data_IF_488295936504
#
_entry.id   IF_488295936504
#
_cell.length_a   1.000
_cell.length_b   1.000
_cell.length_c   1.000
_cell.angle_alpha   90.00
_cell.angle_beta   90.00
_cell.angle_gamma   90.00
#
_symmetry.space_group_name_H-M   'P 1'
#
loop_
_entity.id
_entity.type
_entity.pdbx_description
1 polymer ?
#
# COMPACT_ATOMS: atom_id res chain seq x y z
N UNK A 1 -1.21 -0.56 -10.58
CA UNK A 1 -2.14 0.81 -9.99
C UNK A 1 -2.81 1.35 -11.14
N UNK A 2 -4.25 0.63 -10.93
CA UNK A 2 -5.24 1.37 -12.02
C UNK A 2 -5.96 1.99 -11.37
N UNK A 3 -5.60 3.54 -11.49
CA UNK A 3 -6.53 4.20 -10.34
C UNK A 3 -7.64 5.32 -11.16
N UNK A 4 -8.45 4.72 -10.56
CA UNK A 4 -9.94 5.06 -11.00
C UNK A 4 -10.53 6.49 -10.25
N UNK A 5 -10.94 7.63 -10.92
CA UNK A 5 -11.81 8.23 -10.10
C UNK A 5 -13.33 8.15 -11.23
N UNK A 6 -14.25 8.80 -10.48
CA UNK A 6 -15.73 9.28 -11.20
C UNK A 6 -15.50 10.80 -11.21
N UNK A 7 -15.98 11.65 -12.27
CA UNK A 7 -16.01 12.69 -12.81
C UNK A 7 -17.66 13.20 -12.73
N UNK A 8 -18.24 12.55 -12.37
CA UNK A 8 -19.77 13.18 -12.71
C UNK A 8 -20.42 12.69 -13.56
N UNK A 9 -20.00 11.97 -14.29
CA UNK A 9 -20.62 10.98 -15.77
C UNK A 9 -19.80 10.06 -16.06
N UNK A 10 -18.86 10.27 -15.89
CA UNK A 10 -17.42 8.60 -15.72
C UNK A 10 -16.62 8.07 -15.25
N UNK A 11 -16.80 6.53 -15.36
CA UNK A 11 -15.55 6.32 -14.05
C UNK A 11 -14.38 6.23 -15.03
N UNK A 12 -13.54 7.24 -14.69
CA UNK A 12 -12.00 7.62 -15.54
C UNK A 12 -10.83 6.64 -15.25
N UNK A 13 -10.07 5.93 -16.00
CA UNK A 13 -9.37 5.32 -15.59
C UNK A 13 -7.73 6.47 -15.69
N UNK A 14 -7.18 6.82 -14.18
CA UNK A 14 -5.98 8.26 -14.80
C UNK A 14 -5.03 7.27 -14.84
N UNK A 15 -4.37 6.63 -15.33
CA UNK A 15 -3.38 6.28 -16.50
C UNK A 15 -3.37 6.47 -17.60
N UNK A 16 -4.61 5.59 -18.10
CA UNK A 16 -4.90 5.14 -19.46
C UNK A 16 -5.89 6.60 -19.92
N UNK A 17 -6.27 7.61 -19.29
CA UNK A 17 -7.51 8.46 -19.46
C UNK A 17 -8.76 7.44 -20.04
N UNK A 18 -9.01 6.32 -19.87
CA UNK A 18 -9.85 5.21 -20.47
C UNK A 18 -10.96 5.55 -19.80
N UNK A 19 -12.24 4.95 -20.05
CA UNK A 19 -13.23 4.98 -19.40
C UNK A 19 -14.06 3.74 -19.11
N UNK A 20 -15.02 3.29 -18.25
CA UNK A 20 -15.83 2.31 -17.69
C UNK A 20 -16.55 1.96 -18.39
N UNK A 21 -16.47 0.57 -19.51
CA UNK A 21 -17.81 0.72 -20.99
C UNK A 21 -18.18 -0.42 -20.43
N UNK A 22 -19.38 -0.67 -20.34
CA UNK A 22 -20.12 -1.85 -20.62
C UNK A 22 -20.13 -2.01 -21.93
N UNK A 23 -20.38 -3.12 -22.75
CA UNK A 23 -20.00 -3.77 -24.10
C UNK A 23 -21.66 -3.75 -24.18
N UNK A 24 -22.56 -2.46 -24.73
CA UNK A 24 -24.01 -2.49 -25.37
C UNK A 24 -23.65 -3.08 -26.33
N UNK A 25 -23.96 -4.43 -26.89
CA UNK A 25 -24.16 -5.20 -27.94
C UNK A 25 -26.48 -4.35 -27.92
N UNK A 26 -26.79 -6.11 -28.75
CA UNK A 26 -28.03 -5.85 -29.00
C UNK A 26 -28.84 -5.74 -27.38
N UNK A 27 -28.16 -6.40 -26.29
CA UNK A 27 -28.82 -6.43 -25.01
C UNK A 27 -27.77 -5.78 -24.11
N UNK A 28 -28.19 -4.94 -23.66
CA UNK A 28 -28.23 -4.22 -22.01
C UNK A 28 -28.34 -5.60 -21.26
N UNK A 29 -27.73 -6.74 -20.31
CA UNK A 29 -28.32 -7.52 -19.36
C UNK A 29 -27.29 -7.65 -18.56
N UNK A 30 -28.47 -8.39 -17.42
CA UNK A 30 -27.40 -8.74 -16.00
C UNK A 30 -26.33 -9.85 -16.64
N UNK A 31 -25.21 -9.36 -15.53
CA UNK A 31 -24.15 -9.95 -16.02
C UNK A 31 -23.01 -9.72 -17.39
N UNK A 32 -23.52 -8.72 -17.91
CA UNK A 32 -22.99 -7.78 -19.22
C UNK A 32 -21.54 -7.66 -18.72
N UNK A 33 -20.22 -8.03 -18.96
CA UNK A 33 -19.31 -7.74 -18.60
C UNK A 33 -18.31 -6.33 -18.75
N UNK A 34 -18.47 -5.43 -18.13
CA UNK A 34 -17.70 -4.02 -18.18
C UNK A 34 -16.06 -4.40 -18.35
N UNK A 35 -15.77 -3.80 -19.94
CA UNK A 35 -14.49 -3.32 -20.32
C UNK A 35 -13.78 -1.86 -20.09
N UNK A 36 -12.64 -1.86 -20.04
CA UNK A 36 -12.13 -0.52 -20.07
C UNK A 36 -11.86 -0.19 -21.57
N UNK A 37 -12.03 1.09 -21.87
CA UNK A 37 -12.16 1.79 -23.50
C UNK A 37 -12.02 2.71 -23.70
N UNK A 38 -11.82 3.12 -24.69
CA UNK A 38 -11.68 4.63 -25.19
C UNK A 38 -12.83 5.42 -24.97
N UNK A 39 -12.89 6.10 -24.96
CA UNK A 39 -14.40 7.29 -24.62
C UNK A 39 -14.57 7.94 -25.69
N UNK A 40 -15.80 7.35 -26.43
CA UNK A 40 -16.76 7.72 -27.36
C UNK A 40 -17.16 8.75 -27.58
N UNK A 41 -17.61 9.28 -28.79
CA UNK A 41 -18.06 10.86 -29.49
C UNK A 41 -19.61 10.59 -29.09
N UNK A 42 -19.77 11.42 -28.20
CA UNK A 42 -21.28 11.33 -27.88
C UNK A 42 -22.44 11.22 -28.35
N UNK A 43 -23.52 10.41 -27.82
CA UNK A 43 -24.20 9.81 -26.87
C UNK A 43 -22.76 8.35 -27.07
N UNK A 44 -22.87 7.88 -25.90
CA UNK A 44 -22.55 6.59 -25.54
C UNK A 44 -22.69 6.43 -24.03
N UNK A 45 -24.39 5.60 -23.96
CA UNK A 45 -25.11 4.79 -22.94
C UNK A 45 -23.97 3.68 -22.12
N UNK A 46 -23.52 3.22 -22.88
CA UNK A 46 -22.67 2.41 -22.00
C UNK A 46 -21.34 2.79 -21.09
N UNK A 47 -20.78 4.05 -21.08
CA UNK A 47 -19.91 4.87 -20.29
C UNK A 47 -20.21 5.75 -19.51
N UNK A 48 -21.64 6.40 -19.49
CA UNK A 48 -22.58 7.23 -19.03
C UNK A 48 -22.83 6.68 -17.58
N UNK A 49 -22.13 7.21 -16.43
CA UNK A 49 -22.55 6.81 -14.84
C UNK A 49 -22.94 7.98 -13.75
N UNK A 50 -24.03 6.91 -13.02
CA UNK A 50 -24.10 8.18 -11.82
C UNK A 50 -24.08 7.86 -10.90
N UNK A 51 -23.46 8.34 -9.67
CA UNK A 51 -23.48 7.78 -8.31
C UNK A 51 -24.77 8.17 -7.26
N UNK A 52 -24.74 7.06 -6.22
CA UNK A 52 -26.31 7.54 -5.48
C UNK A 52 -25.40 7.21 -4.17
N UNK A 53 -25.75 8.64 -3.80
CA UNK A 53 -24.80 8.91 -2.23
C UNK A 53 -25.76 8.28 -1.46
N UNK A 54 -27.23 7.81 -1.31
CA UNK A 54 -27.98 7.34 -0.25
C UNK A 54 -27.90 5.68 -0.25
N UNK A 55 -26.86 5.17 -0.96
CA UNK A 55 -26.94 3.53 -0.94
C UNK A 55 -26.05 3.21 -1.90
N UNK A 56 -24.63 4.54 -1.91
CA UNK A 56 -23.48 4.07 -2.60
C UNK A 56 -23.37 3.36 -3.89
N UNK A 57 -23.91 3.11 -4.69
CA UNK A 57 -24.36 2.86 -6.11
C UNK A 57 -23.64 3.67 -6.83
N UNK A 58 -23.33 2.93 -8.40
CA UNK A 58 -22.84 3.02 -9.13
C UNK A 58 -24.21 2.45 -10.31
N UNK A 59 -24.89 3.08 -11.32
CA UNK A 59 -25.69 2.81 -11.93
C UNK A 59 -25.52 3.66 -13.56
N UNK A 60 -26.16 2.86 -14.03
CA UNK A 60 -25.71 3.71 -15.79
C UNK A 60 -27.01 4.35 -15.78
N UNK A 61 -26.70 5.74 -16.61
CA UNK A 61 -27.76 6.93 -16.60
C UNK A 61 -28.62 6.36 -17.27
N UNK A 62 -28.51 5.68 -18.17
CA UNK A 62 -29.63 5.35 -19.04
C UNK A 62 -30.89 4.25 -18.66
N UNK A 63 -30.19 3.29 -17.51
CA UNK A 63 -30.56 2.70 -16.95
C UNK A 63 -30.40 2.39 -15.44
N UNK A 64 -31.28 3.16 -14.31
CA UNK A 64 -31.04 2.83 -13.01
C UNK A 64 -31.20 1.78 -12.49
N UNK A 65 -31.60 0.74 -13.19
CA UNK A 65 -31.74 -0.45 -12.67
C UNK A 65 -30.66 -1.37 -12.60
N UNK A 66 -29.56 -0.99 -13.43
CA UNK A 66 -28.45 -1.65 -13.47
C UNK A 66 -27.20 -1.04 -13.11
N UNK A 67 -26.50 -1.76 -11.65
CA UNK A 67 -25.74 -1.38 -10.87
C UNK A 67 -24.16 -1.68 -10.96
N UNK A 68 -23.31 -1.11 -10.92
CA UNK A 68 -21.90 -2.08 -10.51
C UNK A 68 -22.05 -2.70 -9.86
N UNK A 69 -22.14 -4.26 -9.97
CA UNK A 69 -21.79 -5.34 -8.86
C UNK A 69 -20.31 -6.02 -8.90
N UNK A 70 -20.17 -6.37 -7.76
CA UNK A 70 -18.78 -7.52 -7.27
C UNK A 70 -19.56 -8.69 -7.13
N UNK A 71 -18.88 -9.83 -8.46
CA UNK A 71 -19.64 -11.11 -8.21
C UNK A 71 -18.65 -11.88 -7.35
N UNK A 72 -18.93 -13.15 -6.88
CA UNK A 72 -18.34 -13.89 -6.00
C UNK A 72 -17.53 -14.40 -6.26
N UNK A 73 -17.09 -14.22 -7.54
CA UNK A 73 -15.38 -14.28 -7.89
C UNK A 73 -14.81 -12.64 -8.07
N UNK A 74 -15.03 -11.76 -7.52
CA UNK A 74 -14.38 -10.79 -7.37
C UNK A 74 -14.06 -9.87 -8.70
N UNK A 75 -15.29 -10.37 -9.99
CA UNK A 75 -15.23 -9.61 -11.10
C UNK A 75 -16.45 -8.86 -11.10
N UNK A 76 -15.91 -7.59 -11.50
CA UNK A 76 -16.54 -6.24 -11.91
C UNK A 76 -17.77 -6.41 -12.74
N UNK A 77 -18.96 -6.68 -12.54
CA UNK A 77 -19.78 -6.67 -13.80
C UNK A 77 -21.09 -6.02 -13.75
N UNK A 78 -21.85 -5.71 -14.79
CA UNK A 78 -23.48 -4.69 -14.73
C UNK A 78 -24.54 -6.09 -13.73
N UNK A 79 -25.03 -5.69 -12.80
CA UNK A 79 -25.91 -6.41 -12.48
C UNK A 79 -27.49 -5.62 -12.05
N UNK A 80 -28.80 -6.64 -11.75
CA UNK A 80 -29.78 -6.04 -11.24
C UNK A 80 -29.94 -5.90 -10.13
N UNK A 81 -30.30 -4.28 -9.42
CA UNK A 81 -30.39 -3.98 -8.14
C UNK A 81 -30.93 -4.37 -7.18
N UNK A 82 -30.08 -4.46 -6.35
CA UNK A 82 -30.47 -5.54 -4.98
C UNK A 82 -29.83 -4.84 -3.48
N UNK A 83 -28.88 -4.01 -3.55
CA UNK A 83 -28.71 -3.18 -2.50
C UNK A 83 -27.97 -4.33 -1.85
N UNK A 84 -27.13 -5.05 -2.06
CA UNK A 84 -26.08 -6.18 -1.61
C UNK A 84 -25.42 -5.13 -1.26
N UNK A 85 -24.07 -5.18 -0.07
CA UNK A 85 -23.22 -4.56 0.02
C UNK A 85 -21.64 -4.65 -0.90
N UNK A 86 -22.27 -5.78 -1.77
CA UNK A 86 -21.58 -5.78 -3.16
C UNK A 86 -21.50 -4.61 -4.30
N UNK A 87 -22.70 -4.08 -4.29
CA UNK A 87 -23.19 -2.95 -5.11
C UNK A 87 -23.13 -1.53 -4.30
N UNK A 88 -22.18 -1.79 -3.05
CA UNK A 88 -21.67 -0.27 -2.67
C UNK A 88 -20.26 0.25 -2.89
N UNK A 89 -19.90 1.01 -2.73
CA UNK A 89 -18.67 1.64 -3.21
C UNK A 89 -18.55 2.99 -2.50
N UNK A 90 -17.05 3.12 -2.04
CA UNK A 90 -16.88 4.49 -1.50
C UNK A 90 -16.39 5.11 -2.70
N UNK A 91 -16.67 6.53 -2.44
CA UNK A 91 -16.49 7.58 -3.42
C UNK A 91 -15.66 8.74 -2.40
N UNK A 92 -14.39 8.64 -2.00
CA UNK A 92 -13.81 9.06 -1.53
C UNK A 92 -13.25 10.77 -1.80
N UNK A 93 -13.64 11.86 -1.76
CA UNK A 93 -12.81 12.81 -2.37
C UNK A 93 -11.57 13.31 -2.39
N UNK A 94 -10.72 13.24 -3.02
CA UNK A 94 -9.39 13.90 -2.32
C UNK A 94 -9.19 14.93 -2.43
N UNK A 95 -9.32 15.44 -0.87
CA UNK A 95 -8.73 16.47 -0.22
C UNK A 95 -7.32 16.49 -0.27
N UNK A 96 -6.66 17.72 -1.26
CA UNK A 96 -5.04 17.51 -1.55
C UNK A 96 -4.54 18.40 -0.07
N UNK A 97 -5.10 19.38 1.29
CA UNK A 97 -4.85 19.24 1.92
C UNK A 97 -5.84 18.71 3.16
N UNK A 98 -5.43 17.97 4.21
CA UNK A 98 -5.64 18.17 5.51
C UNK A 98 -4.76 17.31 6.68
N UNK A 99 -4.82 18.38 7.36
CA UNK A 99 -3.50 18.13 8.54
C UNK A 99 -4.37 17.28 9.97
N UNK A 100 -3.81 16.19 10.72
CA UNK A 100 -4.12 15.53 11.68
C UNK A 100 -5.28 15.66 12.36
N UNK A 101 -6.06 14.69 12.48
CA UNK A 101 -7.24 14.92 13.44
C UNK A 101 -6.88 12.99 13.85
N UNK A 102 -6.95 13.10 15.27
CA UNK A 102 -7.28 11.94 16.20
C UNK A 102 -8.07 10.82 16.08
N UNK A 103 -8.30 10.09 14.81
CA UNK A 103 -9.34 9.24 14.54
C UNK A 103 -8.48 7.96 14.02
N UNK A 104 -7.24 7.77 14.41
CA UNK A 104 -6.21 6.77 13.59
C UNK A 104 -6.17 5.39 14.49
N UNK A 105 -6.44 5.32 15.20
CA UNK A 105 -6.22 4.03 16.28
C UNK A 105 -7.66 3.34 16.14
N UNK A 106 -9.16 3.61 15.87
CA UNK A 106 -10.02 3.14 15.34
C UNK A 106 -9.88 2.22 14.09
N UNK A 107 -9.31 3.15 13.22
CA UNK A 107 -9.05 2.80 11.83
C UNK A 107 -8.13 1.65 11.52
N UNK A 108 -7.10 2.09 12.55
CA UNK A 108 -6.32 0.89 12.33
C UNK A 108 -6.15 -0.79 12.79
N UNK A 109 -6.79 -0.52 13.78
CA UNK A 109 -7.63 -1.76 14.54
C UNK A 109 -8.75 -2.89 13.42
N UNK A 110 -9.41 -1.71 12.86
CA UNK A 110 -10.37 -2.68 12.14
C UNK A 110 -9.40 -3.38 10.96
N UNK A 111 -8.74 -1.80 9.94
CA UNK A 111 -7.88 -2.90 8.84
C UNK A 111 -7.01 -3.99 9.19
N UNK A 112 -6.96 -4.07 10.28
CA UNK A 112 -5.86 -5.04 11.23
C UNK A 112 -6.71 -6.23 11.86
N UNK A 113 -7.77 -6.34 12.12
CA UNK A 113 -8.84 -7.62 11.78
C UNK A 113 -9.06 -7.86 10.80
N UNK A 114 -8.93 -7.40 9.35
CA UNK A 114 -9.29 -7.85 7.90
C UNK A 114 -8.53 -8.67 7.75
N UNK A 115 -6.98 -8.84 7.72
CA UNK A 115 -5.67 -9.48 7.13
C UNK A 115 -5.44 -10.54 7.12
N UNK A 116 -5.60 -11.16 8.82
CA UNK A 116 -5.85 -12.77 9.12
C UNK A 116 -6.93 -13.63 8.26
N UNK A 117 -7.90 -12.88 8.35
CA UNK A 117 -9.09 -13.48 7.83
C UNK A 117 -8.95 -13.52 6.05
N UNK A 118 -8.51 -12.27 5.27
CA UNK A 118 -7.64 -12.12 4.32
C UNK A 118 -6.82 -12.55 3.56
N UNK A 119 -5.93 -13.48 4.16
CA UNK A 119 -4.28 -13.79 4.21
C UNK A 119 -4.66 -15.23 4.05
N UNK A 120 -5.74 -15.83 4.72
CA UNK A 120 -6.30 -17.03 4.88
C UNK A 120 -7.11 -17.76 3.86
N UNK A 121 -8.08 -16.75 3.28
CA UNK A 121 -8.35 -16.61 2.12
C UNK A 121 -7.64 -16.80 1.03
N UNK A 122 -6.82 -15.89 0.57
CA UNK A 122 -5.98 -15.78 -0.42
C UNK A 122 -5.23 -17.31 -0.36
N UNK A 123 -5.07 -18.25 0.55
CA UNK A 123 -4.35 -19.49 0.76
C UNK A 123 -4.90 -20.66 -0.18
N UNK A 124 -6.31 -20.04 0.47
CA UNK A 124 -7.42 -21.36 0.07
C UNK A 124 -7.93 -21.03 -1.19
N UNK A 125 -7.57 -20.02 -1.91
CA UNK A 125 -7.58 -19.13 -3.47
C UNK A 125 -7.03 -19.97 -4.04
N UNK A 126 -5.75 -19.99 -3.86
CA UNK A 126 -4.09 -20.23 -4.96
C UNK A 126 -3.74 -21.33 -4.48
N UNK A 127 -5.04 -22.54 -4.74
CA UNK A 127 -4.48 -24.24 -5.49
C UNK A 127 -4.96 -24.21 -6.67
N UNK A 128 -4.96 -23.00 -7.28
CA UNK A 128 -5.32 -23.42 -9.10
C UNK A 128 -4.24 -21.84 -9.69
N UNK A 129 -3.77 -22.71 -10.79
CA UNK A 129 -2.49 -22.34 -10.99
C UNK A 129 -2.78 -20.92 -12.36
N UNK A 130 -3.31 -19.68 -11.58
CA UNK A 130 -3.47 -18.98 -12.44
C UNK A 130 -3.42 -17.37 -12.00
N UNK A 131 -2.33 -16.78 -11.82
CA UNK A 131 -1.90 -15.19 -11.26
C UNK A 131 -2.17 -14.00 -12.76
N UNK A 132 -2.36 -13.28 -12.70
CA UNK A 132 -1.73 -11.91 -11.68
C UNK A 132 -3.09 -10.70 -11.92
N UNK A 133 -3.67 -10.15 -11.29
CA UNK A 133 -3.19 -8.97 -11.28
C UNK A 133 -3.33 -8.09 -9.57
N UNK A 134 -3.56 -8.50 -8.79
CA UNK A 134 -3.91 -8.12 -7.35
C UNK A 134 -2.25 -7.43 -6.37
N UNK A 135 -1.49 -8.67 -6.60
CA UNK A 135 -0.08 -8.67 -6.36
C UNK A 135 0.90 -7.45 -6.24
N UNK A 136 1.06 -6.57 -7.04
CA UNK A 136 1.55 -5.75 -6.60
C UNK A 136 1.52 -4.34 -6.19
N UNK A 137 -0.11 -3.98 -5.96
CA UNK A 137 -0.17 -2.88 -5.21
C UNK A 137 -0.10 -3.13 -3.61
N UNK A 138 -0.60 -4.02 -2.88
CA UNK A 138 -0.59 -4.58 -2.11
C UNK A 138 1.26 -4.63 -1.49
N UNK A 139 1.75 -5.47 -2.41
CA UNK A 139 3.14 -5.47 -2.43
C UNK A 139 3.98 -4.39 -2.15
N UNK A 140 3.63 -3.59 -2.94
CA UNK A 140 4.56 -1.79 -2.82
C UNK A 140 3.69 -1.04 -1.65
N UNK A 141 2.51 -1.08 -1.33
CA UNK A 141 2.14 -0.53 0.17
C UNK A 141 2.92 -1.34 0.95
N UNK A 142 3.03 -2.26 1.19
CA UNK A 142 3.73 -3.10 2.40
C UNK A 142 4.91 -3.12 2.51
N UNK A 143 5.85 -3.18 1.16
CA UNK A 143 6.75 -2.37 0.95
C UNK A 143 7.34 -1.17 1.28
N UNK A 144 6.16 0.03 0.99
CA UNK A 144 6.65 1.34 1.60
C UNK A 144 6.54 1.60 2.91
N UNK A 145 5.31 0.87 3.57
CA UNK A 145 4.83 0.96 4.87
C UNK A 145 5.05 -0.24 5.94
N UNK A 146 6.41 -0.69 5.56
CA UNK A 146 7.17 -2.00 6.26
C UNK A 146 7.45 -1.35 7.82
N UNK A 147 7.44 -0.52 8.30
CA UNK A 147 8.48 0.25 9.45
C UNK A 147 6.82 -0.15 10.30
N UNK A 148 5.79 0.72 9.43
CA UNK A 148 4.36 0.97 10.26
C UNK A 148 3.46 -0.54 10.24
N UNK A 149 4.13 -1.62 9.46
CA UNK A 149 2.85 -2.80 9.48
C UNK A 149 3.39 -3.90 10.29
N UNK A 150 4.96 -3.80 10.09
CA UNK A 150 6.39 -4.54 11.36
C UNK A 150 5.92 -4.01 12.87
N UNK A 151 5.88 -3.06 13.20
CA UNK A 151 5.58 -2.28 14.43
C UNK A 151 4.04 -2.62 14.76
N UNK A 152 3.02 -2.32 14.69
CA UNK A 152 1.91 -2.92 14.62
C UNK A 152 1.04 -4.27 14.74
N UNK A 153 2.23 -5.03 14.04
CA UNK A 153 2.03 -6.67 13.98
C UNK A 153 2.30 -6.92 15.94
N UNK A 154 3.30 -6.21 16.28
CA UNK A 154 3.86 -6.51 17.82
C UNK A 154 2.67 -5.86 18.86
N UNK A 155 1.73 -4.71 18.37
CA UNK A 155 1.15 -4.41 19.43
C UNK A 155 -0.44 -5.43 19.57
N UNK A 156 -0.33 -6.62 18.22
CA UNK A 156 -1.46 -7.41 17.93
C UNK A 156 -1.58 -8.51 18.35
N UNK A 157 -1.73 -9.17 19.65
CA UNK A 157 -1.10 -10.57 20.03
C UNK A 157 -1.65 -11.75 18.79
N UNK A 158 -2.80 -11.62 17.73
CA UNK A 158 -2.83 -12.22 17.25
C UNK A 158 -2.23 -12.78 15.75
N UNK A 159 -1.33 -11.63 15.67
CA UNK A 159 -0.50 -11.91 14.32
C UNK A 159 0.57 -12.44 14.35
N UNK A 160 0.71 -13.11 14.93
CA UNK A 160 1.74 -14.23 14.95
C UNK A 160 2.72 -14.52 13.51
N UNK A 161 1.97 -14.72 12.82
CA UNK A 161 2.06 -15.50 11.40
C UNK A 161 2.92 -14.62 10.76
N UNK A 162 2.15 -12.88 10.89
CA UNK A 162 2.50 -11.79 10.15
C UNK A 162 4.47 -11.45 10.60
N UNK A 163 4.49 -11.44 12.14
CA UNK A 163 5.21 -11.49 12.64
C UNK A 163 6.39 -12.46 12.46
N UNK A 164 5.95 -13.29 11.87
CA UNK A 164 6.63 -14.65 11.59
C UNK A 164 7.78 -14.26 10.44
N UNK A 165 6.71 -14.10 9.23
CA UNK A 165 7.29 -13.54 7.68
C UNK A 165 8.23 -12.46 7.64
N UNK A 166 8.04 -11.26 8.52
CA UNK A 166 8.76 -10.32 8.62
C UNK A 166 10.09 -10.50 9.59
N UNK A 167 10.42 -10.94 10.55
CA UNK A 167 11.34 -11.76 11.22
C UNK A 167 12.24 -12.30 10.26
N UNK A 168 11.81 -13.44 9.37
CA UNK A 168 12.09 -14.27 8.19
C UNK A 168 12.59 -13.21 7.29
N UNK A 169 11.67 -12.02 6.95
CA UNK A 169 12.29 -11.72 5.72
C UNK A 169 13.42 -10.58 5.60
N UNK A 170 13.21 -10.24 7.37
CA UNK A 170 14.48 -9.11 8.15
C UNK A 170 16.29 -9.81 8.58
N UNK A 171 15.44 -11.56 8.94
CA UNK A 171 16.88 -12.33 8.82
C UNK A 171 17.31 -12.73 7.41
N UNK A 172 16.67 -12.55 6.67
CA UNK A 172 17.05 -13.27 5.04
C UNK A 172 17.65 -11.95 4.31
N UNK A 173 16.68 -10.79 4.45
CA UNK A 173 17.09 -9.58 3.37
C UNK A 173 17.06 -8.09 4.08
N UNK A 174 18.31 -8.54 5.59
CA UNK A 174 17.91 -7.03 6.07
C UNK A 174 18.11 -5.71 5.17
N UNK A 175 19.23 -5.36 4.11
CA UNK A 175 19.11 -4.07 3.30
C UNK A 175 17.50 -4.18 2.95
N UNK A 176 16.36 -4.91 2.89
CA UNK A 176 15.24 -4.20 2.09
C UNK A 176 14.49 -3.97 2.88
N UNK A 177 14.88 -3.50 4.52
CA UNK A 177 14.14 -2.53 5.54
C UNK A 177 14.20 -1.27 5.47
N UNK A 178 15.66 -1.48 5.52
CA UNK A 178 16.14 0.35 4.94
C UNK A 178 16.15 0.99 3.74
N UNK A 179 15.12 0.25 3.17
CA UNK A 179 15.06 1.64 2.10
C UNK A 179 13.84 2.84 2.15
N UNK A 180 13.45 2.48 3.38
CA UNK A 180 11.97 3.45 3.32
C UNK A 180 12.50 4.91 3.94
N UNK A 181 12.05 5.88 3.65
CA UNK A 181 12.02 7.18 4.15
C UNK A 181 12.71 7.23 5.32
N UNK A 182 12.07 7.08 5.90
CA UNK A 182 12.41 6.88 7.53
C UNK A 182 12.55 5.73 7.95
N UNK A 183 13.81 5.19 9.11
CA UNK A 183 14.56 3.93 9.53
C UNK A 183 13.59 4.09 11.02
N UNK A 184 12.20 3.85 11.18
CA UNK A 184 11.32 3.87 12.53
C UNK A 184 11.75 2.55 12.86
N UNK A 185 11.89 1.53 11.99
CA UNK A 185 12.29 -0.03 12.36
C UNK A 185 12.94 -0.11 13.81
N UNK A 186 14.44 0.31 13.95
CA UNK A 186 15.39 0.60 14.72
C UNK A 186 14.80 0.78 16.35
N UNK A 187 13.48 1.37 15.81
CA UNK A 187 12.62 1.63 17.55
C UNK A 187 11.89 0.03 17.91
N UNK A 188 12.43 -0.76 17.02
CA UNK A 188 11.53 -2.00 17.81
C UNK A 188 12.32 -3.04 18.19
N UNK A 189 12.25 -3.02 19.90
CA UNK A 189 13.20 -3.93 20.62
C UNK A 189 13.13 -5.20 20.35
N UNK A 190 11.53 -5.69 19.69
CA UNK A 190 12.07 -6.96 19.26
C UNK A 190 12.62 -7.51 17.89
N UNK A 191 13.12 -6.19 17.38
CA UNK A 191 13.58 -6.23 16.23
C UNK A 191 14.93 -7.62 16.04
N UNK A 192 15.01 -8.58 15.12
CA UNK A 192 15.97 -9.86 15.33
C UNK A 192 16.92 -9.75 14.30
N UNK A 193 17.86 -8.84 14.97
CA UNK A 193 19.19 -8.16 14.14
C UNK A 193 20.49 -7.34 15.29
N UNK A 194 21.27 -8.03 14.51
CA UNK A 194 22.43 -7.31 15.46
C UNK A 194 22.42 -6.28 15.92
N UNK A 195 23.07 -5.80 17.13
CA UNK A 195 23.19 -4.40 16.93
C UNK A 195 24.37 -3.95 16.15
N UNK A 196 25.23 -4.44 15.59
CA UNK A 196 26.56 -3.96 14.99
C UNK A 196 25.89 -3.73 13.09
N UNK A 197 25.07 -4.74 12.66
CA UNK A 197 24.26 -4.45 11.96
C UNK A 197 23.15 -3.44 11.71
N UNK A 198 22.44 -3.23 12.70
CA UNK A 198 21.70 -1.77 13.07
C UNK A 198 22.26 -0.79 12.46
N UNK A 199 23.71 -0.65 13.33
CA UNK A 199 24.44 0.60 12.90
C UNK A 199 25.14 0.76 11.97
N UNK A 200 25.70 -0.48 11.25
CA UNK A 200 26.28 -0.16 9.56
C UNK A 200 24.74 -0.15 8.68
N UNK A 201 23.49 -0.25 8.59
CA UNK A 201 22.47 0.27 8.21
C UNK A 201 22.33 1.58 8.24
N UNK A 202 22.42 2.02 9.53
CA UNK A 202 21.52 3.09 10.00
C UNK A 202 23.17 3.91 9.29
N UNK A 203 23.60 4.13 9.04
CA UNK A 203 25.23 4.73 8.57
C UNK A 203 24.48 4.40 7.01
N UNK A 204 24.65 3.60 6.40
CA UNK A 204 24.35 3.46 4.89
C UNK A 204 23.05 4.00 4.47
N UNK A 205 22.09 3.76 5.26
CA UNK A 205 20.82 4.61 5.08
C UNK A 205 21.77 6.48 5.17
N UNK A 206 21.92 6.75 6.43
CA UNK A 206 22.12 8.36 6.12
C UNK A 206 23.25 8.88 5.33
N UNK A 207 24.07 8.22 4.65
CA UNK A 207 25.10 8.35 3.48
C UNK A 207 23.81 8.56 2.45
N UNK A 208 22.85 7.66 2.08
CA UNK A 208 21.78 7.47 1.14
C UNK A 208 21.18 8.87 0.74
N UNK A 209 20.79 9.17 1.95
CA UNK A 209 19.87 10.64 2.36
C UNK A 209 20.81 11.85 2.00
N UNK A 210 22.33 11.67 1.87
CA UNK A 210 22.95 12.64 1.91
C UNK A 210 23.96 12.89 0.60
N UNK A 211 23.44 11.38 -0.17
CA UNK A 211 24.16 11.45 -1.63
C UNK A 211 24.46 12.63 -2.81
N UNK A 212 23.68 13.53 -2.60
CA UNK A 212 23.64 14.55 -2.98
C UNK A 212 25.01 15.58 -2.20
N UNK A 213 25.23 15.90 -1.54
CA UNK A 213 26.17 16.15 -0.48
C UNK A 213 26.98 16.32 -0.29
N UNK A 214 27.33 14.70 -0.22
CA UNK A 214 28.53 13.68 -0.07
C UNK A 214 29.59 13.60 -0.89
N UNK A 215 30.90 12.97 -0.47
CA UNK A 215 31.92 12.87 -2.07
C UNK A 215 31.33 11.10 -1.55
N UNK A 216 31.48 10.52 -3.00
CA UNK A 216 31.44 9.09 -3.15
C UNK A 216 32.18 8.11 -2.93
N UNK A 217 33.80 8.68 -2.20
CA UNK A 217 34.46 7.36 -1.72
C UNK A 217 34.67 8.43 -0.05
N UNK A 218 34.27 7.24 0.53
CA UNK A 218 34.42 7.87 2.26
C UNK A 218 36.05 8.32 2.77
N UNK A 219 37.31 8.22 2.22
CA UNK A 219 38.50 8.73 2.02
C UNK A 219 39.00 9.93 1.65
N UNK A 220 37.59 10.76 0.96
CA UNK A 220 37.77 11.92 0.60
C UNK A 220 36.74 12.39 1.49
N UNK A 221 36.31 12.23 2.95
CA UNK A 221 35.13 12.88 3.67
C UNK A 221 35.90 14.21 4.44
N UNK A 222 35.55 15.31 4.40
CA UNK A 222 36.08 16.30 5.35
C UNK A 222 34.37 16.25 6.56
N UNK A 223 35.71 16.92 7.83
CA UNK A 223 34.82 17.37 8.82
C UNK A 223 33.25 17.78 8.69
N UNK A 224 33.58 18.24 7.28
CA UNK A 224 32.02 19.22 7.31
C UNK A 224 30.83 17.97 6.63
N UNK A 225 31.23 16.54 5.91
CA UNK A 225 30.65 15.58 5.69
C UNK A 225 30.26 15.06 6.87
N UNK A 226 31.19 14.40 7.26
CA UNK A 226 30.68 13.83 8.85
C UNK A 226 29.90 14.74 9.60
N UNK A 227 29.94 16.27 9.89
CA UNK A 227 28.65 16.85 10.46
C UNK A 227 27.34 16.85 9.72
N UNK A 228 27.32 16.41 8.52
CA UNK A 228 26.18 16.33 7.45
C UNK A 228 25.87 14.95 7.83
N UNK A 229 26.17 13.91 8.20
CA UNK A 229 26.10 12.75 8.48
C UNK A 229 25.56 12.96 9.99
N UNK A 230 26.30 13.35 10.80
CA UNK A 230 25.79 13.35 12.57
C UNK A 230 24.37 13.82 12.71
N UNK A 231 24.31 15.31 11.46
CA UNK A 231 22.83 15.78 11.90
C UNK A 231 21.58 15.10 11.66
N UNK A 232 22.05 14.70 10.46
CA UNK A 232 20.94 13.40 9.74
C UNK A 232 20.65 12.38 10.98
N UNK A 233 21.77 11.91 11.51
CA UNK A 233 21.98 10.61 11.94
C UNK A 233 21.22 10.79 13.61
N UNK A 234 21.43 11.93 13.95
CA UNK A 234 21.05 12.45 15.55
C UNK A 234 19.89 12.23 16.11
N UNK A 235 18.67 12.14 15.38
CA UNK A 235 17.66 11.44 15.78
C UNK A 235 17.10 9.66 15.60
N UNK A 236 18.52 9.43 15.29
CA UNK A 236 18.14 7.76 15.00
C UNK A 236 19.25 7.33 16.57
N UNK A 237 20.05 7.65 16.39
CA UNK A 237 21.48 7.72 17.68
C UNK A 237 20.69 7.29 19.41
N UNK A 238 19.73 7.45 19.73
CA UNK A 238 19.23 7.46 20.75
C UNK A 238 18.53 5.74 20.97
N UNK A 239 18.75 5.09 19.88
CA UNK A 239 17.69 3.94 19.59
C UNK A 239 18.88 2.69 19.21
N UNK A 240 20.24 3.25 18.91
CA UNK A 240 21.21 2.32 18.78
C UNK A 240 21.88 1.60 20.45
N UNK A 241 21.60 0.88 20.56
CA UNK A 241 22.21 0.30 22.03
C UNK A 241 23.79 -0.33 22.29
N UNK A 242 24.71 0.87 21.99
CA UNK A 242 25.90 1.06 21.48
C UNK A 242 26.79 -0.09 22.34
N UNK A 243 26.31 -0.27 23.71
CA UNK A 243 26.58 -1.25 24.92
C UNK A 243 26.50 -2.83 24.24
N UNK A 244 25.85 -3.09 23.45
CA UNK A 244 25.51 -4.38 23.03
C UNK A 244 26.42 -4.52 21.59
N UNK A 245 27.57 -3.45 21.16
CA UNK A 245 28.73 -3.80 20.38
C UNK A 245 29.58 -4.29 21.50
N UNK A 246 30.36 -5.19 20.94
CA UNK A 246 31.96 -5.53 21.15
C UNK A 246 32.96 -4.70 20.96
N UNK A 247 34.14 -4.74 21.79
CA UNK A 247 35.10 -3.85 21.67
C UNK A 247 36.02 -4.09 20.40
N UNK A 248 35.75 -5.16 19.46
CA UNK A 248 36.62 -5.22 18.47
C UNK A 248 35.60 -5.30 17.42
N UNK A 249 34.16 -4.87 17.34
CA UNK A 249 33.25 -4.00 16.16
C UNK A 249 33.33 -2.87 16.46
N UNK A 250 33.86 -1.99 17.34
CA UNK A 250 33.95 -0.75 17.54
C UNK A 250 34.99 -0.44 16.84
N UNK A 251 36.16 -1.06 17.08
CA UNK A 251 37.66 -1.07 16.60
C UNK A 251 38.59 -1.21 15.31
N UNK A 252 37.23 -2.15 14.47
CA UNK A 252 37.45 -2.10 12.80
C UNK A 252 36.72 -1.46 11.94
N UNK A 253 35.83 -0.67 12.16
CA UNK A 253 35.90 0.51 11.51
C UNK A 253 36.72 1.56 10.86
#
# INVERSE_FOLDING_TARGET
>A
MQLWYFNGGFIVNKRSGFVLDVVVGAKCQTGTRIVQYQKHDEPSRGQEWEYNYEDNSFYLKFNRNFVLDVSGTNIIHLWDKHGGKNQQFISQKWDGDSAVIENSETNIIDNFKFLPKLSQNFLEILDDDEYYDVNIEVANWMEQNFDLIYQTSYEIDSFLDLQSYYNDLISNEPDKIFKSPQITVIQNDNLQISEIQVWEHVLKWGVSQNSAKLPSNLEDYLQEDFNTLKNTLRQYIPFIRFYNLTSKEVNHQ
#
